data_IF_488180471055
#
_entry.id   IF_488180471055
#
_cell.length_a   1.000
_cell.length_b   1.000
_cell.length_c   1.000
_cell.angle_alpha   90.00
_cell.angle_beta   90.00
_cell.angle_gamma   90.00
#
_symmetry.space_group_name_H-M   'P 1'
#
loop_
_entity.id
_entity.type
_entity.pdbx_description
1 polymer ?
#
# COMPACT_ATOMS: atom_id res chain seq x y z
N UNK A 1 -0.52 43.06 -18.96
CA UNK A 1 -0.69 43.00 -17.04
C UNK A 1 -0.73 41.76 -17.29
N UNK A 2 0.44 41.15 -16.35
CA UNK A 2 0.05 39.94 -16.42
C UNK A 2 -0.37 39.19 -15.02
N UNK A 3 -1.15 38.42 -14.61
CA UNK A 3 -2.07 37.96 -13.60
C UNK A 3 -0.57 37.27 -12.91
N UNK A 4 0.33 37.32 -12.37
CA UNK A 4 0.89 36.39 -11.09
C UNK A 4 -0.27 35.12 -10.56
N UNK A 5 -0.57 33.69 -11.23
CA UNK A 5 -1.07 32.88 -10.46
C UNK A 5 -0.05 32.61 -9.66
N UNK A 6 -0.78 32.77 -7.93
CA UNK A 6 0.41 31.99 -6.88
C UNK A 6 -0.58 30.56 -6.55
N UNK A 7 -0.28 29.67 -6.74
CA UNK A 7 -0.23 28.25 -6.55
C UNK A 7 -0.23 28.53 -5.40
N UNK A 8 -0.91 28.55 -4.71
CA UNK A 8 -1.31 28.09 -3.12
C UNK A 8 -0.88 26.18 -3.06
N UNK A 9 0.26 26.02 -2.65
CA UNK A 9 0.36 24.71 -2.28
C UNK A 9 -0.21 24.29 -1.03
N UNK A 10 -1.00 23.71 -0.36
CA UNK A 10 -1.92 23.14 0.43
C UNK A 10 -1.09 22.34 0.99
N UNK A 11 -0.19 21.89 1.56
CA UNK A 11 0.51 20.88 2.10
C UNK A 11 -0.76 20.16 3.09
N UNK A 12 -1.27 19.27 2.95
CA UNK A 12 -2.39 18.34 4.53
C UNK A 12 -1.00 17.63 4.69
N UNK A 13 -0.68 17.69 5.71
CA UNK A 13 0.34 17.10 6.90
C UNK A 13 0.06 16.08 7.64
N UNK A 14 0.27 14.74 7.55
CA UNK A 14 -0.08 13.59 8.15
C UNK A 14 0.81 13.57 9.83
N UNK A 15 0.13 13.98 11.05
CA UNK A 15 0.77 14.60 12.02
C UNK A 15 1.60 13.09 11.84
N UNK A 16 3.34 13.91 12.83
CA UNK A 16 4.32 13.22 13.36
C UNK A 16 4.31 12.11 14.58
N UNK A 17 4.20 10.95 14.48
CA UNK A 17 3.87 10.10 15.37
C UNK A 17 4.84 10.35 16.71
N UNK A 18 4.74 10.09 17.92
CA UNK A 18 4.79 9.94 18.86
C UNK A 18 6.35 9.58 19.09
N UNK A 19 7.25 10.36 19.67
CA UNK A 19 9.12 9.97 19.91
C UNK A 19 9.05 8.61 21.44
N UNK A 20 10.18 8.00 21.52
CA UNK A 20 9.90 7.17 22.62
C UNK A 20 10.26 8.13 23.69
N UNK A 21 9.86 7.48 25.22
CA UNK A 21 9.72 8.73 26.14
C UNK A 21 11.24 8.57 26.84
N UNK A 22 12.02 7.62 26.46
CA UNK A 22 13.49 7.69 26.71
C UNK A 22 14.25 6.91 25.65
N UNK A 23 15.73 7.05 25.69
CA UNK A 23 16.28 5.75 24.59
C UNK A 23 16.14 4.65 24.78
N UNK A 24 15.88 4.16 25.57
CA UNK A 24 15.42 2.58 26.05
C UNK A 24 13.75 1.88 26.04
N UNK A 25 12.86 2.78 25.58
CA UNK A 25 11.82 2.53 25.94
C UNK A 25 11.35 2.76 24.03
N UNK A 26 10.44 1.31 23.37
CA UNK A 26 10.20 1.27 22.57
C UNK A 26 9.18 2.80 21.98
N UNK A 27 9.06 3.36 21.26
CA UNK A 27 8.16 4.17 20.77
C UNK A 27 6.99 4.01 20.98
N UNK A 28 5.15 4.68 21.33
CA UNK A 28 4.32 4.01 21.49
C UNK A 28 3.83 3.83 20.13
N UNK A 29 3.11 2.81 20.34
CA UNK A 29 2.05 2.60 18.89
C UNK A 29 1.12 4.38 18.61
N UNK A 30 1.33 4.59 17.23
CA UNK A 30 0.04 5.36 17.08
C UNK A 30 -0.52 5.05 15.71
N UNK A 31 -1.82 5.00 15.77
CA UNK A 31 -2.83 5.06 14.42
C UNK A 31 -3.40 6.08 14.20
N UNK A 32 -3.44 6.56 12.70
CA UNK A 32 -3.60 7.35 12.03
C UNK A 32 -4.83 7.10 10.89
N UNK A 33 -6.23 6.93 10.74
CA UNK A 33 -6.55 6.66 9.24
C UNK A 33 -6.56 7.88 9.31
N UNK A 34 -6.79 8.21 8.11
CA UNK A 34 -6.71 9.33 6.61
C UNK A 34 -8.40 9.61 6.28
N UNK A 35 -8.69 10.68 7.03
CA UNK A 35 -9.75 11.34 6.41
C UNK A 35 -9.37 12.11 5.26
N UNK A 36 -10.00 12.10 3.82
CA UNK A 36 -9.71 11.92 2.79
C UNK A 36 -10.23 13.50 2.87
N UNK A 37 -11.34 13.26 2.59
CA UNK A 37 -12.42 15.05 2.83
C UNK A 37 -11.90 15.94 3.46
N UNK A 38 -11.68 15.44 4.62
CA UNK A 38 -10.79 16.20 5.53
C UNK A 38 -9.43 16.90 5.05
N UNK A 39 -8.34 15.83 4.11
CA UNK A 39 -7.40 16.32 4.26
C UNK A 39 -7.65 17.12 2.36
N UNK A 40 -8.39 17.18 1.86
CA UNK A 40 -8.82 17.97 0.52
C UNK A 40 -9.08 17.10 0.17
N UNK A 41 -9.52 15.81 -0.02
CA UNK A 41 -9.93 14.66 -1.33
C UNK A 41 -11.11 14.18 -1.05
N UNK A 42 -12.15 14.89 -1.45
CA UNK A 42 -13.49 14.88 -1.18
C UNK A 42 -13.71 14.00 -2.27
N UNK A 43 -13.18 13.41 -3.31
CA UNK A 43 -13.93 12.50 -4.45
C UNK A 43 -13.30 10.93 -3.79
N UNK A 44 -12.34 10.99 -2.87
CA UNK A 44 -12.07 9.75 -1.77
C UNK A 44 -12.68 9.57 -0.37
N UNK A 45 -13.78 10.29 -0.26
CA UNK A 45 -14.53 10.00 0.81
C UNK A 45 -14.98 9.02 1.84
N UNK A 46 -15.71 7.83 0.33
CA UNK A 46 -15.53 6.14 0.63
C UNK A 46 -14.27 5.31 0.77
N UNK A 47 -13.25 5.76 0.10
CA UNK A 47 -11.68 5.34 0.36
C UNK A 47 -11.78 4.99 2.11
N UNK A 48 -11.09 4.02 2.24
CA UNK A 48 -10.16 3.30 3.39
C UNK A 48 -8.41 3.75 2.78
N UNK A 49 -8.03 4.26 4.26
CA UNK A 49 -6.67 4.40 4.34
C UNK A 49 -5.95 4.43 5.87
N UNK A 50 -4.67 3.70 6.16
CA UNK A 50 -4.39 3.78 7.62
C UNK A 50 -2.76 3.63 7.72
N UNK A 51 -2.51 4.43 8.58
CA UNK A 51 -1.26 4.23 8.84
C UNK A 51 -1.05 3.82 10.47
N UNK A 52 -0.04 3.14 10.85
CA UNK A 52 0.20 2.88 12.06
C UNK A 52 1.48 2.73 11.95
N UNK A 53 2.03 3.50 12.89
CA UNK A 53 3.33 4.22 13.15
C UNK A 53 4.24 2.91 14.35
N UNK A 54 5.08 2.58 14.32
CA UNK A 54 5.66 1.94 15.39
C UNK A 54 5.40 0.86 15.69
N UNK A 55 4.58 0.16 14.60
CA UNK A 55 4.31 -1.28 14.59
C UNK A 55 5.05 -2.28 15.02
N UNK A 56 6.30 -1.92 14.10
CA UNK A 56 7.58 -2.86 13.67
C UNK A 56 8.43 -2.26 14.42
N UNK A 57 9.14 -3.16 15.23
CA UNK A 57 10.75 -2.43 15.96
C UNK A 57 11.76 -2.65 14.56
N UNK A 58 12.49 -1.40 14.99
CA UNK A 58 13.60 -1.98 13.88
C UNK A 58 14.35 -2.98 13.97
N UNK A 59 14.80 -3.79 14.53
CA UNK A 59 14.88 -5.57 14.52
C UNK A 59 13.99 -6.52 13.63
N UNK A 60 12.71 -6.09 14.07
CA UNK A 60 11.64 -6.56 13.39
C UNK A 60 11.57 -6.23 11.67
N UNK A 61 11.96 -4.97 11.44
CA UNK A 61 11.96 -4.32 10.15
C UNK A 61 13.42 -5.23 9.68
N UNK A 62 14.61 -5.52 10.40
CA UNK A 62 15.81 -6.72 10.11
C UNK A 62 15.73 -7.75 10.06
N UNK A 63 15.06 -7.94 10.55
CA UNK A 63 14.48 -9.81 10.69
C UNK A 63 13.92 -9.83 9.24
N UNK A 64 12.61 -9.68 8.76
CA UNK A 64 12.19 -9.64 7.13
C UNK A 64 13.19 -9.25 6.14
N UNK A 65 13.87 -8.03 6.42
CA UNK A 65 14.99 -8.11 5.51
C UNK A 65 15.54 -8.86 5.25
N UNK A 66 16.47 -9.74 6.71
CA UNK A 66 17.43 -10.67 6.02
C UNK A 66 16.68 -11.72 5.62
N UNK A 67 15.36 -12.39 6.13
CA UNK A 67 15.18 -13.81 5.30
C UNK A 67 14.63 -13.66 3.97
N UNK A 68 14.59 -12.30 3.25
CA UNK A 68 14.21 -12.36 1.76
C UNK A 68 15.78 -12.22 1.80
N UNK A 69 16.46 -11.44 1.55
CA UNK A 69 18.12 -11.12 1.15
C UNK A 69 19.06 -12.63 1.45
N UNK A 70 18.51 -13.51 2.60
CA UNK A 70 19.83 -14.56 2.59
C UNK A 70 18.84 -15.68 1.55
N UNK A 71 17.66 -15.40 1.49
CA UNK A 71 16.60 -16.77 0.18
C UNK A 71 17.15 -16.23 -1.26
N UNK A 72 17.33 -14.80 -1.38
CA UNK A 72 16.82 -14.73 -2.93
C UNK A 72 17.79 -13.21 -3.00
N UNK A 73 18.28 -12.81 -4.78
CA UNK A 73 18.91 -11.92 -4.85
C UNK A 73 18.07 -10.50 -5.55
N UNK A 74 18.32 -9.72 -5.35
CA UNK A 74 17.60 -8.72 -5.71
C UNK A 74 17.60 -8.01 -7.72
N UNK A 75 16.37 -8.43 -8.01
CA UNK A 75 16.19 -8.19 -9.46
C UNK A 75 15.04 -6.68 -9.81
N UNK A 76 15.60 -6.42 -11.26
CA UNK A 76 14.91 -5.51 -11.64
C UNK A 76 13.33 -5.31 -11.83
N UNK A 77 12.53 -4.90 -11.06
CA UNK A 77 11.20 -4.67 -11.00
C UNK A 77 10.36 -4.87 -12.21
N UNK A 78 9.38 -5.37 -12.39
CA UNK A 78 8.73 -5.97 -13.48
C UNK A 78 7.11 -4.86 -13.11
N UNK A 79 7.24 -4.46 -14.17
CA UNK A 79 5.77 -4.21 -14.53
C UNK A 79 4.43 -5.17 -14.84
N UNK A 80 2.89 -5.31 -14.09
CA UNK A 80 2.16 -5.80 -14.46
C UNK A 80 1.03 -5.52 -16.39
N UNK A 81 1.47 -6.11 -17.24
CA UNK A 81 1.31 -5.69 -18.01
C UNK A 81 -0.45 -6.47 -18.43
N UNK A 82 -1.14 -6.14 -19.61
CA UNK A 82 -2.37 -6.69 -20.03
C UNK A 82 -2.03 -8.78 -20.19
N UNK A 83 -2.62 -8.99 -19.44
CA UNK A 83 -2.87 -10.73 -19.44
C UNK A 83 -2.08 -11.36 -18.37
N UNK A 84 -1.41 -10.80 -17.65
CA UNK A 84 -0.45 -10.95 -16.24
C UNK A 84 1.15 -11.44 -16.60
N UNK A 85 1.34 -10.81 -17.93
CA UNK A 85 2.59 -11.13 -17.94
C UNK A 85 3.62 -9.51 -17.83
N UNK A 86 4.39 -9.96 -17.00
CA UNK A 86 5.38 -8.97 -16.23
C UNK A 86 6.05 -8.46 -17.46
N UNK A 87 6.07 -7.19 -18.00
CA UNK A 87 7.50 -6.52 -18.20
C UNK A 87 8.29 -4.99 -17.90
N UNK A 88 9.59 -4.97 -18.46
CA UNK A 88 9.89 -4.22 -17.94
C UNK A 88 10.05 -2.47 -18.26
N UNK A 89 9.43 -1.76 -17.57
CA UNK A 89 9.48 -0.44 -17.87
C UNK A 89 9.83 0.53 -17.09
N UNK A 90 11.54 0.82 -17.04
CA UNK A 90 12.09 2.10 -16.81
C UNK A 90 11.95 3.65 -16.05
N UNK A 91 11.03 3.49 -17.38
CA UNK A 91 10.27 4.92 -17.57
C UNK A 91 9.05 5.00 -16.74
N UNK A 92 8.28 3.98 -16.21
CA UNK A 92 7.27 3.77 -15.30
C UNK A 92 7.16 3.48 -14.16
N UNK A 93 8.54 2.31 -13.76
CA UNK A 93 8.92 1.82 -12.58
C UNK A 93 9.99 1.21 -12.86
N UNK A 94 10.84 2.12 -11.99
CA UNK A 94 12.72 2.21 -11.69
C UNK A 94 12.79 1.74 -10.19
N UNK A 95 12.81 0.49 -10.13
CA UNK A 95 13.41 -0.08 -8.62
C UNK A 95 14.06 -1.33 -8.91
N UNK A 96 14.46 -2.20 -7.50
CA UNK A 96 14.40 -3.80 -7.71
C UNK A 96 13.35 -4.15 -6.78
N UNK A 97 13.33 -5.39 -7.09
CA UNK A 97 12.46 -6.31 -5.84
C UNK A 97 13.42 -7.57 -5.51
N UNK A 98 12.66 -8.24 -4.75
CA UNK A 98 12.55 -9.92 -4.05
C UNK A 98 11.18 -9.68 -3.98
N UNK A 99 10.58 -11.30 -4.57
CA UNK A 99 9.64 -12.05 -4.14
C UNK A 99 9.99 -12.93 -3.69
N UNK A 100 9.71 -12.73 -1.90
CA UNK A 100 9.84 -14.19 -1.47
C UNK A 100 8.35 -14.56 -0.89
N UNK A 101 8.15 -16.10 -1.26
CA UNK A 101 6.74 -16.64 -0.44
C UNK A 101 6.95 -16.82 0.82
N UNK A 102 6.33 -16.20 1.48
CA UNK A 102 6.82 -17.01 3.04
C UNK A 102 5.26 -16.70 3.82
N UNK A 103 4.69 -17.95 4.58
CA UNK A 103 3.68 -17.78 5.27
C UNK A 103 3.75 -17.64 6.59
N UNK A 104 4.47 -18.44 7.00
CA UNK A 104 4.56 -17.91 8.59
C UNK A 104 4.98 -16.84 8.68
N UNK A 105 5.99 -15.72 8.00
CA UNK A 105 6.18 -14.56 7.89
C UNK A 105 4.80 -13.71 7.97
N UNK A 106 3.96 -13.91 6.73
CA UNK A 106 2.71 -13.19 6.74
C UNK A 106 1.63 -13.59 7.62
N UNK A 107 1.51 -14.64 8.41
CA UNK A 107 0.80 -14.48 9.29
C UNK A 107 1.44 -14.25 10.62
N UNK A 108 2.68 -13.82 10.90
CA UNK A 108 3.21 -12.59 11.89
C UNK A 108 2.97 -11.89 11.45
N UNK A 109 2.85 -11.19 10.38
CA UNK A 109 2.57 -9.71 9.69
C UNK A 109 1.26 -9.35 10.05
N UNK A 110 0.49 -10.50 9.48
CA UNK A 110 -1.55 -10.63 9.94
C UNK A 110 -1.37 -10.36 12.39
N UNK A 111 -1.04 -11.30 12.93
CA UNK A 111 -0.88 -10.95 13.59
C UNK A 111 -0.62 -9.55 14.63
N UNK A 112 0.09 -9.28 14.34
CA UNK A 112 0.81 -7.86 14.48
C UNK A 112 -0.48 -6.48 14.37
N UNK A 113 -1.09 -6.74 12.63
CA UNK A 113 -1.91 -6.03 11.99
C UNK A 113 -3.55 -6.28 12.81
N UNK A 114 -3.47 -7.07 13.06
CA UNK A 114 -5.30 -7.95 13.44
C UNK A 114 -5.80 -6.29 14.50
N UNK A 115 -5.01 -6.24 15.68
CA UNK A 115 -5.77 -5.31 16.41
C UNK A 115 -6.58 -3.98 15.95
N UNK A 116 -5.73 -3.41 14.31
CA UNK A 116 -6.14 -2.58 14.26
C UNK A 116 -6.63 -2.09 12.56
N UNK A 117 -7.43 -3.65 12.70
CA UNK A 117 -7.90 -3.67 11.25
C UNK A 117 -9.68 -4.44 11.18
N UNK A 118 -9.74 -3.97 12.16
CA UNK A 118 -11.41 -4.54 12.68
C UNK A 118 -12.09 -3.64 11.56
N UNK A 119 -12.13 -2.55 11.31
CA UNK A 119 -13.16 -2.30 10.21
C UNK A 119 -12.85 -2.72 8.78
N UNK A 120 -12.24 -3.11 8.49
CA UNK A 120 -12.02 -4.08 7.37
C UNK A 120 -11.61 -5.45 7.36
N UNK A 121 -12.23 -6.10 8.42
CA UNK A 121 -12.42 -7.63 8.98
C UNK A 121 -13.42 -8.47 7.94
N UNK A 122 -14.20 -7.34 7.94
CA UNK A 122 -15.93 -8.11 7.02
C UNK A 122 -15.83 -6.51 5.63
N UNK A 123 -15.84 -6.98 5.01
CA UNK A 123 -16.04 -6.34 3.56
C UNK A 123 -17.50 -6.54 2.62
N UNK A 124 -17.81 -5.34 2.08
CA UNK A 124 -18.63 -5.87 1.36
C UNK A 124 -17.86 -5.93 -0.08
N UNK A 125 -18.39 -6.93 -0.63
CA UNK A 125 -17.62 -7.14 -2.28
C UNK A 125 -18.11 -6.84 -3.13
N UNK A 126 -19.09 -6.20 -3.11
CA UNK A 126 -20.40 -5.94 -4.41
C UNK A 126 -19.50 -4.29 -4.76
N UNK A 127 -19.38 -3.58 -3.52
CA UNK A 127 -18.13 -2.30 -3.66
C UNK A 127 -17.53 -2.02 -4.30
N UNK A 128 -16.43 -3.49 -4.09
CA UNK A 128 -15.63 -3.21 -4.68
C UNK A 128 -15.35 -3.59 -5.88
N UNK A 129 -16.23 -4.14 -6.77
CA UNK A 129 -16.43 -4.85 -7.77
C UNK A 129 -17.30 -4.09 -8.60
N UNK A 130 -17.93 -2.99 -8.68
CA UNK A 130 -18.98 -2.26 -9.04
C UNK A 130 -17.68 -0.76 -9.70
N UNK A 131 -16.10 -1.40 -9.12
CA UNK A 131 -14.86 -0.18 -9.48
C UNK A 131 -13.90 -1.26 -10.42
N UNK A 132 -14.32 -2.70 -10.77
CA UNK A 132 -13.53 -3.07 -12.15
C UNK A 132 -13.26 -2.25 -13.23
N UNK A 133 -12.14 -2.76 -13.58
CA UNK A 133 -12.10 -1.69 -15.05
C UNK A 133 -12.24 -2.34 -16.64
N UNK A 134 -12.93 -3.52 -16.29
CA UNK A 134 -13.46 -4.03 -17.37
C UNK A 134 -14.64 -4.47 -17.77
N UNK A 135 -15.35 -4.69 -18.46
CA UNK A 135 -16.69 -5.37 -18.82
C UNK A 135 -16.99 -6.53 -18.10
N UNK A 136 -15.91 -7.35 -18.94
CA UNK A 136 -16.01 -8.74 -18.07
C UNK A 136 -15.88 -8.81 -16.96
N UNK A 137 -14.85 -8.07 -16.39
CA UNK A 137 -14.25 -8.69 -14.59
C UNK A 137 -15.72 -8.55 -14.00
N UNK A 138 -16.14 -7.04 -14.10
CA UNK A 138 -17.67 -6.45 -13.76
C UNK A 138 -19.12 -7.44 -14.15
N UNK A 139 -19.37 -8.52 -14.89
CA UNK A 139 -19.60 -9.55 -15.22
C UNK A 139 -19.04 -10.89 -14.48
N UNK A 140 -18.34 -11.41 -14.30
CA UNK A 140 -17.57 -12.22 -13.66
C UNK A 140 -18.15 -12.04 -12.15
N UNK A 141 -17.61 -10.74 -11.86
CA UNK A 141 -17.26 -10.09 -10.36
C UNK A 141 -19.43 -10.03 -9.94
N UNK A 142 -20.18 -10.12 -11.15
CA UNK A 142 -21.85 -9.84 -10.12
C UNK A 142 -22.39 -11.11 -10.21
N UNK A 143 -21.39 -12.20 -10.61
CA UNK A 143 -22.34 -14.03 -10.63
C UNK A 143 -21.26 -14.36 -9.13
N UNK A 144 -20.45 -13.99 -8.70
CA UNK A 144 -19.77 -14.33 -7.73
C UNK A 144 -19.55 -13.71 -6.43
N UNK A 145 -20.56 -12.44 -6.42
CA UNK A 145 -20.28 -11.48 -5.21
C UNK A 145 -21.13 -12.20 -4.18
N UNK A 146 -20.47 -12.59 -3.48
CA UNK A 146 -21.17 -12.64 -1.92
C UNK A 146 -21.26 -11.00 -1.31
N UNK A 147 -22.26 -11.33 -0.66
CA UNK A 147 -22.52 -9.72 0.28
C UNK A 147 -21.64 -9.22 1.19
N UNK A 148 -20.84 -10.34 1.74
CA UNK A 148 -19.88 -10.10 2.73
C UNK A 148 -18.91 -10.45 2.56
N UNK A 149 -17.56 -10.43 2.89
CA UNK A 149 -16.66 -11.51 2.71
C UNK A 149 -15.19 -10.57 3.93
N UNK A 150 -14.84 -12.29 4.41
CA UNK A 150 -14.05 -12.08 5.40
C UNK A 150 -12.77 -11.96 5.27
N UNK A 151 -11.61 -11.39 6.19
CA UNK A 151 -10.53 -11.38 6.03
C UNK A 151 -9.99 -12.77 6.44
N UNK A 152 -9.05 -13.44 5.34
CA UNK A 152 -8.79 -14.84 5.44
C UNK A 152 -6.94 -14.75 6.34
N UNK A 153 -6.09 -13.90 5.91
CA UNK A 153 -4.63 -13.96 5.65
C UNK A 153 -3.97 -12.74 4.83
N UNK A 154 -2.87 -12.62 5.09
CA UNK A 154 -1.91 -11.25 4.50
C UNK A 154 -1.75 -12.83 3.12
N UNK A 155 -1.29 -12.15 2.03
CA UNK A 155 -0.38 -12.97 1.03
C UNK A 155 0.34 -12.92 1.01
N UNK A 156 0.77 -14.57 1.39
CA UNK A 156 2.55 -14.99 1.38
C UNK A 156 3.00 -14.20 0.31
N UNK A 157 3.34 -13.95 -0.53
CA UNK A 157 4.20 -13.69 -1.58
C UNK A 157 4.39 -11.68 -1.11
N UNK A 158 5.41 -11.51 -0.44
CA UNK A 158 5.84 -10.67 0.25
C UNK A 158 6.87 -9.99 -1.02
N UNK A 159 6.56 -8.85 -1.22
CA UNK A 159 7.21 -7.85 -2.64
C UNK A 159 8.30 -6.96 -1.90
N UNK A 160 9.02 -7.62 -1.69
CA UNK A 160 9.91 -6.46 -1.20
C UNK A 160 10.87 -5.53 -2.01
N UNK A 161 10.70 -4.60 -1.90
CA UNK A 161 11.01 -3.26 -3.24
C UNK A 161 12.10 -2.31 -2.57
N UNK A 162 13.28 -1.92 -3.01
CA UNK A 162 14.35 -1.32 -2.65
C UNK A 162 14.43 0.25 -4.08
N UNK A 163 14.43 1.32 -3.44
CA UNK A 163 14.59 2.12 -4.54
C UNK A 163 16.19 3.13 -3.76
N UNK A 164 16.82 3.37 -4.67
CA UNK A 164 18.27 4.08 -4.40
C UNK A 164 17.63 5.47 -5.69
N UNK A 165 18.74 6.32 -4.93
CA UNK A 165 19.17 7.68 -5.73
C UNK A 165 18.15 7.81 -6.90
N UNK A 166 17.03 8.69 -7.70
CA UNK A 166 16.30 8.61 -8.70
C UNK A 166 15.58 7.83 -9.08
N UNK A 167 15.30 7.21 -8.58
CA UNK A 167 14.77 5.86 -8.94
C UNK A 167 12.90 6.04 -7.96
N UNK A 168 12.01 4.92 -8.22
CA UNK A 168 10.36 5.74 -8.40
C UNK A 168 9.45 4.81 -9.13
N UNK A 169 8.31 4.55 -8.18
CA UNK A 169 7.12 4.09 -9.26
C UNK A 169 5.99 4.84 -9.68
N UNK A 170 5.69 5.40 -11.02
CA UNK A 170 5.10 6.10 -11.47
C UNK A 170 3.57 6.31 -10.89
N UNK A 171 2.71 7.25 -11.12
CA UNK A 171 0.86 7.08 -10.64
C UNK A 171 0.89 6.04 -11.10
N UNK A 172 -0.20 5.15 -10.38
CA UNK A 172 -0.85 4.03 -10.58
C UNK A 172 -2.36 3.39 -9.45
N UNK A 173 -3.15 2.74 -9.91
CA UNK A 173 -3.61 2.18 -8.59
C UNK A 173 -3.38 0.91 -8.22
N UNK A 174 -3.75 0.43 -7.83
CA UNK A 174 -3.35 -1.28 -7.58
C UNK A 174 -4.20 -1.98 -7.88
N UNK A 175 -4.09 -2.95 -8.18
CA UNK A 175 -5.02 -3.67 -8.50
C UNK A 175 -5.23 -5.14 -7.96
N UNK A 176 -6.46 -5.61 -7.80
CA UNK A 176 -6.64 -6.64 -6.88
C UNK A 176 -6.14 -8.05 -7.72
N UNK A 177 -5.65 -8.61 -6.70
CA UNK A 177 -4.93 -10.39 -6.62
C UNK A 177 -6.16 -11.12 -6.69
N UNK A 178 -6.39 -12.33 -7.13
CA UNK A 178 -6.97 -13.28 -6.95
C UNK A 178 -6.28 -14.44 -7.12
N UNK A 179 -6.61 -15.34 -6.08
CA UNK A 179 -5.98 -16.79 -6.02
C UNK A 179 -6.53 -17.61 -7.55
N UNK A 180 -5.22 -18.77 -8.02
CA UNK A 180 -5.33 -19.26 -8.96
C UNK A 180 -6.92 -19.93 -8.99
N UNK A 181 -7.14 -20.70 -7.61
CA UNK A 181 -8.46 -21.03 -7.69
C UNK A 181 -9.65 -20.19 -7.51
N UNK A 182 -9.25 -19.23 -7.83
CA UNK A 182 -10.45 -18.23 -7.13
C UNK A 182 -11.29 -17.90 -5.91
N UNK A 183 -10.76 -18.58 -4.99
CA UNK A 183 -11.52 -18.50 -3.33
C UNK A 183 -11.10 -17.50 -2.33
N UNK A 184 -10.21 -16.80 -3.24
CA UNK A 184 -9.89 -15.61 -2.35
C UNK A 184 -8.66 -14.66 -3.12
N UNK A 185 -9.57 -12.97 -2.75
CA UNK A 185 -9.19 -11.79 -3.61
C UNK A 185 -8.66 -10.89 -2.52
N UNK A 186 -7.65 -10.28 -3.34
CA UNK A 186 -7.61 -8.86 -2.17
C UNK A 186 -8.10 -7.48 -2.52
N UNK A 187 -8.17 -6.71 -1.41
CA UNK A 187 -8.75 -5.67 -1.75
C UNK A 187 -7.95 -4.38 -0.86
N UNK A 188 -6.92 -4.43 -0.12
CA UNK A 188 -5.92 -3.59 0.52
C UNK A 188 -4.74 -3.79 0.20
N UNK A 189 -3.77 -2.87 0.08
CA UNK A 189 -2.80 -2.95 -0.09
C UNK A 189 -2.38 -2.70 1.52
N UNK A 190 -1.04 -3.39 1.88
CA UNK A 190 -0.36 -3.58 3.10
C UNK A 190 1.26 -2.88 2.64
N UNK A 191 1.53 -1.94 3.20
CA UNK A 191 3.15 -1.39 3.11
C UNK A 191 3.43 -1.22 3.87
N UNK A 192 4.44 -2.04 4.58
CA UNK A 192 5.11 -1.70 5.44
C UNK A 192 6.57 -1.34 4.57
N UNK A 193 6.73 -0.20 5.71
CA UNK A 193 8.22 0.69 5.39
C UNK A 193 9.23 -0.32 6.31
N UNK A 194 10.68 -0.99 6.35
CA UNK A 194 11.33 -1.31 6.70
C UNK A 194 12.82 -0.16 7.22
N UNK A 195 12.67 1.18 6.43
CA UNK A 195 13.88 1.81 6.67
C UNK A 195 12.51 3.23 6.27
N UNK A 196 13.44 4.65 6.71
CA UNK A 196 13.14 5.20 6.20
C UNK A 196 13.33 7.06 6.72
N UNK A 197 12.96 7.19 8.28
CA UNK A 197 13.37 8.42 9.01
C UNK A 197 14.88 8.43 9.35
N UNK A 198 15.72 7.47 8.63
CA UNK A 198 17.34 7.96 9.42
C UNK A 198 17.54 8.94 8.32
N UNK A 199 18.40 9.43 9.24
CA UNK A 199 19.39 10.87 8.62
C UNK A 199 19.67 10.87 7.02
N UNK A 200 20.11 9.86 6.31
CA UNK A 200 20.25 9.74 4.65
C UNK A 200 19.22 8.89 3.84
N UNK A 201 17.87 9.00 4.58
CA UNK A 201 16.89 8.82 3.48
C UNK A 201 15.94 10.43 3.01
N UNK A 202 16.26 10.86 1.83
CA UNK A 202 15.54 11.76 1.65
C UNK A 202 14.18 11.53 0.62
N UNK A 203 12.78 12.29 0.61
CA UNK A 203 12.00 11.40 -0.70
C UNK A 203 11.67 10.73 -0.70
N UNK A 204 11.61 9.91 -1.84
CA UNK A 204 10.62 8.56 -1.81
C UNK A 204 9.09 8.28 -0.95
N UNK A 205 8.24 9.28 -0.90
CA UNK A 205 7.02 9.09 -0.27
C UNK A 205 6.14 8.61 -0.80
N UNK A 206 5.69 7.48 -0.12
CA UNK A 206 4.09 7.15 -1.04
C UNK A 206 2.74 8.03 -0.92
N UNK A 207 2.77 8.69 -2.48
CA UNK A 207 1.66 9.96 -2.64
C UNK A 207 0.30 9.72 -3.14
N UNK A 208 -0.10 10.27 -2.66
CA UNK A 208 -1.91 9.90 -3.14
C UNK A 208 -1.95 11.26 -4.01
N UNK A 209 -2.70 11.02 -4.79
CA UNK A 209 -2.85 11.97 -5.90
C UNK A 209 -4.78 12.77 -5.89
N UNK A 210 -5.44 13.92 -5.75
CA UNK A 210 -6.66 14.46 -6.39
C UNK A 210 -6.82 13.18 -7.34
N UNK A 211 -8.17 12.86 -8.12
CA UNK A 211 -8.43 12.28 -9.01
C UNK A 211 -8.63 13.63 -10.26
N UNK A 212 -8.37 13.17 -11.20
CA UNK A 212 -8.11 13.62 -12.34
C UNK A 212 -9.14 14.18 -13.32
N UNK A 213 -10.56 14.10 -12.45
CA UNK A 213 -11.79 14.40 -12.94
C UNK A 213 -12.75 15.46 -12.87
N UNK A 214 -12.73 16.93 -13.87
CA UNK A 214 -12.58 18.21 -13.90
C UNK A 214 -11.59 18.59 -14.63
N UNK A 215 -12.26 19.71 -15.15
CA UNK A 215 -11.51 20.94 -15.99
C UNK A 215 -10.60 22.08 -15.25
N UNK A 216 -11.05 22.12 -14.08
CA UNK A 216 -11.18 23.25 -13.37
C UNK A 216 -10.57 22.98 -11.82
N UNK A 217 -10.33 21.66 -11.60
CA UNK A 217 -9.15 21.28 -10.05
C UNK A 217 -8.02 21.25 -10.27
N UNK A 218 -7.15 22.31 -9.43
CA UNK A 218 -5.88 22.12 -8.75
C UNK A 218 -6.12 20.82 -8.49
N UNK A 219 -4.32 20.15 -9.16
CA UNK A 219 -4.22 19.03 -8.27
C UNK A 219 -3.03 18.87 -7.08
N UNK A 220 -4.12 18.17 -6.10
CA UNK A 220 -3.35 18.13 -4.87
C UNK A 220 -2.69 16.93 -4.42
N UNK A 221 -1.48 16.90 -3.02
CA UNK A 221 -1.13 15.80 -3.24
C UNK A 221 -0.99 15.42 -1.80
N UNK A 222 -1.07 14.03 -0.77
CA UNK A 222 -0.67 13.70 0.03
C UNK A 222 0.65 12.62 0.08
N UNK A 223 1.80 13.23 1.15
CA UNK A 223 2.88 12.35 1.09
C UNK A 223 2.40 11.71 2.90
N UNK A 224 2.79 10.43 2.48
CA UNK A 224 3.40 9.69 3.61
C UNK A 224 4.62 9.29 3.25
N UNK A 225 5.36 9.76 4.01
CA UNK A 225 6.88 9.54 4.35
C UNK A 225 6.89 8.34 4.97
N UNK A 226 8.26 7.59 3.79
CA UNK A 226 9.11 6.46 4.83
C UNK A 226 9.40 7.05 6.01
N UNK A 227 8.76 5.66 7.14
CA UNK A 227 9.53 5.53 8.70
C UNK A 227 9.61 3.84 8.97
N UNK A 228 10.89 3.69 9.63
CA UNK A 228 11.16 2.65 9.97
C UNK A 228 9.65 1.71 10.74
N UNK A 229 9.53 0.52 10.31
CA UNK A 229 8.46 0.23 11.11
C UNK A 229 7.10 1.30 10.93
N UNK A 230 6.74 1.46 9.77
CA UNK A 230 5.31 1.96 9.60
C UNK A 230 4.65 1.40 8.37
N UNK A 231 3.41 0.78 8.83
CA UNK A 231 2.83 0.66 7.68
C UNK A 231 1.70 1.15 7.59
N UNK A 232 1.34 0.79 5.89
CA UNK A 232 0.39 2.07 5.27
C UNK A 232 -0.93 0.88 4.79
N UNK A 233 -1.97 0.93 5.05
CA UNK A 233 -3.12 0.00 4.56
C UNK A 233 -4.01 1.25 3.88
N UNK A 234 -4.04 0.38 2.80
CA UNK A 234 -5.11 1.52 1.51
C UNK A 234 -5.89 0.49 0.53
N UNK A 235 -7.14 0.87 0.15
CA UNK A 235 -7.79 0.37 -0.61
C UNK A 235 -6.98 0.27 -2.34
N UNK A 236 -6.80 -0.91 -2.82
CA UNK A 236 -6.09 -1.36 -3.81
C UNK A 236 -6.56 -0.30 -5.00
N UNK A 237 -8.37 -0.50 -5.28
CA UNK A 237 -8.86 0.24 -6.14
C UNK A 237 -9.04 1.56 -5.88
N UNK A 238 -9.02 2.00 -7.17
CA UNK A 238 -9.40 3.65 -7.04
C UNK A 238 -8.50 4.77 -6.61
N UNK A 239 -7.65 4.50 -5.37
CA UNK A 239 -6.67 5.52 -4.90
C UNK A 239 -5.31 5.68 -5.78
N UNK A 240 -5.42 6.42 -6.50
CA UNK A 240 -4.72 6.83 -7.34
C UNK A 240 -2.82 7.43 -6.10
N UNK A 241 -1.55 6.64 -6.60
CA UNK A 241 -1.20 6.79 -6.31
C UNK A 241 0.69 6.53 -6.64
N UNK A 242 1.56 6.85 -5.95
CA UNK A 242 2.84 6.32 -6.89
C UNK A 242 4.12 6.32 -5.70
N UNK A 243 4.99 6.16 -5.67
CA UNK A 243 6.67 5.77 -5.35
C UNK A 243 7.25 7.09 -6.00
N UNK A 244 7.07 8.23 -4.54
CA UNK A 244 8.02 9.03 -5.72
C UNK A 244 9.52 9.51 -5.63
N UNK A 245 10.17 9.90 -6.48
CA UNK A 245 11.44 9.69 -6.33
C UNK A 245 12.23 9.51 -5.06
N UNK A 246 13.35 8.65 -4.76
CA UNK A 246 13.88 8.80 -3.83
C UNK A 246 15.21 9.67 -4.08
N UNK A 247 15.63 11.21 -3.50
CA UNK A 247 16.57 12.02 -3.65
C UNK A 247 17.54 11.43 -3.23
N UNK A 248 18.22 10.96 -2.17
CA UNK A 248 19.25 10.71 -1.23
C UNK A 248 18.71 9.40 -0.93
N UNK A 249 20.03 8.58 -0.05
CA UNK A 249 19.87 7.08 0.50
C UNK A 249 18.89 6.17 0.08
N UNK A 250 18.49 5.36 0.31
CA UNK A 250 17.91 4.13 -0.14
C UNK A 250 16.43 3.83 0.93
N UNK A 251 15.64 3.45 -0.28
CA UNK A 251 14.15 3.14 0.39
C UNK A 251 13.95 1.99 0.26
N UNK A 252 13.34 1.05 1.87
CA UNK A 252 12.99 -0.20 1.52
C UNK A 252 12.03 -0.76 1.90
N UNK A 253 10.90 -1.17 1.15
CA UNK A 253 9.55 -1.56 1.71
C UNK A 253 8.90 -3.02 1.66
N UNK A 254 8.32 -3.66 2.34
CA UNK A 254 7.72 -4.80 1.54
C UNK A 254 5.99 -4.13 1.51
N UNK A 255 5.82 -4.69 0.28
CA UNK A 255 4.17 -5.08 -0.17
C UNK A 255 3.79 -6.35 -0.26
N UNK A 256 2.77 -6.22 0.46
CA UNK A 256 1.62 -7.12 0.61
C UNK A 256 0.19 -6.98 0.67
N UNK A 257 -0.39 -8.04 0.08
CA UNK A 257 -2.23 -7.65 0.43
C UNK A 257 -2.95 -8.18 1.42
N UNK A 258 -3.85 -8.08 1.95
CA UNK A 258 -4.95 -8.72 2.18
C UNK A 258 -6.03 -9.37 2.04
N UNK A 259 -5.97 -11.14 2.01
CA UNK A 259 -6.99 -11.45 1.19
C UNK A 259 -7.90 -11.65 2.26
N UNK A 260 -9.10 -12.24 1.19
CA UNK A 260 -10.27 -12.02 1.43
C UNK A 260 -11.16 -13.44 0.74
N UNK A 261 -11.82 -14.21 1.36
CA UNK A 261 -12.65 -14.79 1.18
C UNK A 261 -14.08 -15.12 1.86
N UNK A 262 -14.58 -15.95 0.64
CA UNK A 262 -16.48 -15.95 1.20
C UNK A 262 -16.71 -16.76 2.20
N UNK A 263 -17.61 -16.03 3.05
CA UNK A 263 -17.88 -17.37 4.06
C UNK A 263 -18.71 -18.12 3.85
N UNK A 264 -19.61 -17.78 2.64
CA UNK A 264 -20.82 -19.12 2.49
C UNK A 264 -20.01 -20.07 1.44
N UNK A 265 -18.68 -19.70 1.45
CA UNK A 265 -17.99 -20.96 0.14
C UNK A 265 -16.97 -21.86 1.82
N UNK A 266 -18.61 -23.27 2.17
CA UNK A 266 -17.33 -23.97 2.99
C UNK A 266 -16.70 -24.83 2.24
N UNK A 267 -15.04 -25.05 3.08
CA UNK A 267 -14.43 -25.69 2.51
C UNK A 267 -14.79 -27.18 2.01
N UNK A 268 -14.52 -27.18 0.18
CA UNK A 268 -14.88 -28.28 -0.10
C UNK A 268 -13.16 -28.83 -0.07
N UNK A 269 -13.73 -29.93 0.52
CA UNK A 269 -12.40 -30.87 1.05
C UNK A 269 -12.69 -31.68 -0.07
#
# INVERSE_FOLDING_TARGET
MMRKIIGLKTKSEIPEPPTAPSPNEPAPIAVHKLDFPALGFPEYQHRYALIIDNLFTPADCQKLLDAAESAKEWEVAQVNGAGGFGYTDISYRNSQRILYDDFDLADWILEKLRPYVGEIESVDSRRHHMMSRTVQERKIAKVQASDSVQLSRVNERLRYLKYGPGQYFRRHCDGCYYTPDRTEVSYYTIQLYLNGDAENLKGGATRFFTSRRGKDRVEKHLDVNPRAGRVLIFEQDGLLHSGEDVVDGTKITIRSEFMYKDSTLKDQK
#
